data_IF_239412788295
#
_entry.id   IF_239412788295
#
_cell.length_a   1.000
_cell.length_b   1.000
_cell.length_c   1.000
_cell.angle_alpha   90.00
_cell.angle_beta   90.00
_cell.angle_gamma   90.00
#
_symmetry.space_group_name_H-M   'P 1'
#
loop_
_entity.id
_entity.type
_entity.pdbx_description
1 polymer ?
#
# COMPACT_ATOMS: atom_id res chain seq x y z
N UNK A 1 -9.04 17.10 4.20
CA UNK A 1 -8.44 16.45 3.17
C UNK A 1 -7.67 15.20 2.88
N UNK A 2 -7.18 15.40 4.37
CA UNK A 2 -5.93 14.30 4.52
C UNK A 2 -6.78 12.66 5.27
N UNK A 3 -8.07 13.53 6.40
CA UNK A 3 -8.90 12.46 6.57
C UNK A 3 -9.65 11.76 5.31
N UNK A 4 -9.85 11.87 4.46
CA UNK A 4 -10.44 11.66 3.09
C UNK A 4 -9.86 10.69 2.41
N UNK A 5 -8.00 11.04 2.05
CA UNK A 5 -7.81 10.41 1.57
C UNK A 5 -7.22 8.82 2.28
N UNK A 6 -6.92 9.02 3.61
CA UNK A 6 -6.57 7.97 4.44
C UNK A 6 -8.01 6.55 4.64
N UNK A 7 -9.38 7.38 4.53
CA UNK A 7 -10.09 7.09 4.88
C UNK A 7 -10.63 5.83 2.81
N UNK A 8 -9.82 6.64 2.28
CA UNK A 8 -9.90 5.71 0.53
C UNK A 8 -8.96 4.83 0.80
N UNK A 9 -8.12 4.67 1.18
CA UNK A 9 -7.08 3.45 1.18
C UNK A 9 -7.20 2.48 2.50
N UNK A 10 -7.90 3.36 3.77
CA UNK A 10 -8.20 1.84 4.13
C UNK A 10 -10.02 1.38 3.22
N UNK A 11 -10.51 1.92 2.87
CA UNK A 11 -11.68 1.41 2.11
C UNK A 11 -11.06 0.33 1.11
N UNK A 12 -10.02 1.10 0.36
CA UNK A 12 -9.64 0.28 -0.74
C UNK A 12 -8.41 -1.33 -0.30
N UNK A 13 -7.73 -1.12 0.54
CA UNK A 13 -7.14 -1.83 1.29
C UNK A 13 -8.33 -3.44 1.71
N UNK A 14 -9.46 -2.68 2.89
CA UNK A 14 -10.19 -3.87 3.13
C UNK A 14 -11.15 -4.32 1.70
N UNK A 15 -11.50 -3.99 1.14
CA UNK A 15 -11.50 -4.53 -0.40
C UNK A 15 -11.22 -5.87 -0.94
N UNK A 16 -9.75 -5.74 -0.25
CA UNK A 16 -8.81 -6.58 -1.10
C UNK A 16 -8.89 -7.90 0.18
N UNK A 17 -8.56 -7.06 1.77
CA UNK A 17 -7.96 -8.08 2.70
C UNK A 17 -9.50 -8.89 3.19
N UNK A 18 -10.50 -8.28 2.84
CA UNK A 18 -11.92 -8.71 2.97
C UNK A 18 -12.20 -10.71 2.37
N UNK A 19 -11.38 -10.46 1.20
CA UNK A 19 -11.23 -11.52 0.15
C UNK A 19 -10.07 -13.04 0.91
N UNK A 20 -9.67 -12.24 1.77
CA UNK A 20 -8.32 -13.14 2.06
C UNK A 20 -9.12 -14.46 3.07
N UNK A 21 -8.78 -15.44 3.26
CA UNK A 21 -9.06 -16.80 3.93
C UNK A 21 -7.94 -16.97 5.14
N UNK A 22 -7.92 -16.72 6.63
CA UNK A 22 -9.40 -15.82 6.91
C UNK A 22 -8.70 -14.46 6.85
N UNK A 23 -10.52 -13.84 6.76
CA UNK A 23 -10.44 -12.31 6.28
C UNK A 23 -9.59 -11.34 7.37
N UNK A 24 -9.20 -10.38 6.89
CA UNK A 24 -8.87 -9.33 7.84
C UNK A 24 -9.34 -8.18 7.29
N UNK A 25 -8.81 -7.21 8.16
CA UNK A 25 -9.46 -6.33 8.38
C UNK A 25 -8.21 -4.67 8.45
N UNK A 26 -8.13 -3.31 8.48
CA UNK A 26 -7.59 -2.47 9.12
C UNK A 26 -8.38 -1.28 8.93
N UNK A 27 -8.37 -0.41 10.25
CA UNK A 27 -9.17 0.75 10.56
C UNK A 27 -8.46 2.06 10.95
N UNK A 28 -7.57 1.87 11.32
CA UNK A 28 -6.15 2.89 11.39
C UNK A 28 -5.08 2.61 10.10
N UNK A 29 -5.07 3.31 9.01
CA UNK A 29 -4.20 2.94 8.09
C UNK A 29 -2.62 2.70 8.80
N UNK A 30 -2.09 3.54 9.29
CA UNK A 30 -0.72 3.72 10.06
C UNK A 30 -0.36 2.94 10.92
N UNK A 31 -1.04 2.67 11.99
CA UNK A 31 -1.24 1.87 12.92
C UNK A 31 -1.24 0.13 12.43
N UNK A 32 -2.31 -0.02 12.01
CA UNK A 32 -2.59 -1.80 11.46
C UNK A 32 -1.53 -2.16 10.68
N UNK A 33 -1.12 -1.02 9.77
CA UNK A 33 0.53 -1.52 8.94
C UNK A 33 1.18 -1.33 9.35
N UNK A 34 2.27 -0.86 10.61
CA UNK A 34 2.85 -0.90 11.07
C UNK A 34 3.89 -2.12 11.29
N UNK A 35 3.36 -3.35 11.67
CA UNK A 35 4.32 -4.45 11.84
C UNK A 35 4.37 -5.22 10.74
N UNK A 36 3.68 -4.66 9.34
CA UNK A 36 4.06 -5.22 8.02
C UNK A 36 3.74 -6.12 7.67
N UNK A 37 3.01 -7.52 8.52
CA UNK A 37 2.09 -8.41 8.43
C UNK A 37 0.41 -8.07 7.40
N UNK A 38 -0.10 -7.15 8.05
CA UNK A 38 -1.39 -6.80 6.99
C UNK A 38 -0.96 -5.94 5.25
N UNK A 39 0.18 -5.42 5.11
CA UNK A 39 1.24 -5.12 4.06
C UNK A 39 1.52 -6.61 3.12
N UNK A 40 1.80 -6.95 3.79
CA UNK A 40 2.30 -8.27 3.20
C UNK A 40 0.57 -9.08 2.70
N UNK A 41 -0.26 -9.31 3.68
CA UNK A 41 -1.10 -10.08 3.42
C UNK A 41 -2.01 -9.21 2.17
N UNK A 42 -1.93 -8.22 2.12
CA UNK A 42 -2.78 -6.98 1.00
C UNK A 42 -1.92 -7.96 -0.11
N UNK A 43 -0.28 -7.74 -0.39
CA UNK A 43 0.65 -7.96 -1.39
C UNK A 43 0.69 -9.29 -1.96
N UNK A 44 -0.05 -10.63 -0.84
CA UNK A 44 -0.20 -11.65 -1.24
C UNK A 44 -1.21 -11.37 -2.05
N UNK A 45 -2.67 -11.00 -1.59
CA UNK A 45 -4.34 -10.84 -2.27
C UNK A 45 -4.14 -10.32 -3.67
N UNK A 46 -3.29 -9.25 -3.95
CA UNK A 46 -3.23 -8.40 -5.06
C UNK A 46 -2.52 -9.23 -6.32
N UNK A 47 -1.41 -10.08 -5.58
CA UNK A 47 -0.22 -10.57 -6.40
C UNK A 47 -0.67 -12.07 -6.91
N UNK A 48 -1.41 -12.52 -5.89
CA UNK A 48 -1.64 -14.29 -6.09
C UNK A 48 -0.13 -14.76 -5.40
N UNK A 49 0.90 -14.29 -4.99
CA UNK A 49 2.13 -14.80 -4.59
C UNK A 49 2.05 -14.89 -3.32
N UNK A 50 2.73 -16.34 -2.70
CA UNK A 50 3.01 -15.98 -1.43
C UNK A 50 4.15 -15.58 -1.04
N UNK A 51 3.96 -14.71 0.59
CA UNK A 51 5.60 -13.94 1.19
C UNK A 51 5.71 -14.65 2.15
N UNK A 52 6.97 -14.39 2.57
CA UNK A 52 7.80 -14.64 3.52
C UNK A 52 7.00 -13.82 4.64
N UNK A 53 6.58 -14.53 6.03
CA UNK A 53 5.98 -13.30 6.90
C UNK A 53 6.55 -13.61 8.66
N UNK A 54 7.28 -12.94 9.23
CA UNK A 54 7.78 -13.01 10.32
C UNK A 54 6.56 -12.90 11.62
N UNK A 55 6.15 -14.20 12.08
CA UNK A 55 5.56 -15.01 13.04
C UNK A 55 6.12 -15.06 14.27
N UNK A 56 5.43 -14.31 15.53
CA UNK A 56 5.93 -14.72 16.75
C UNK A 56 5.01 -13.90 17.78
N UNK A 57 5.12 -14.97 18.95
CA UNK A 57 4.03 -14.67 19.77
C UNK A 57 3.86 -13.53 20.24
N UNK A 58 4.79 -13.04 20.43
CA UNK A 58 5.10 -11.25 20.06
C UNK A 58 5.67 -10.61 19.72
N UNK A 59 5.10 -10.08 18.52
CA UNK A 59 5.93 -9.31 17.77
C UNK A 59 6.81 -8.09 18.46
N UNK A 60 7.87 -7.42 17.63
CA UNK A 60 8.63 -6.47 18.08
C UNK A 60 9.54 -6.22 17.19
N UNK A 61 10.22 -4.52 16.96
CA UNK A 61 10.64 -3.88 16.13
C UNK A 61 11.79 -4.93 15.05
N UNK A 62 12.54 -5.54 15.21
CA UNK A 62 13.01 -6.65 14.11
C UNK A 62 11.97 -7.35 13.21
N UNK A 63 11.07 -7.98 14.04
CA UNK A 63 10.05 -8.66 13.26
C UNK A 63 9.41 -7.93 11.92
N UNK A 64 8.77 -6.57 13.01
CA UNK A 64 8.26 -5.35 11.69
C UNK A 64 9.18 -4.76 10.56
N UNK A 65 10.65 -4.59 10.87
CA UNK A 65 11.67 -4.48 10.09
C UNK A 65 11.98 -5.38 8.37
N UNK A 66 11.87 -7.09 9.40
CA UNK A 66 11.87 -8.02 8.61
C UNK A 66 10.75 -8.13 6.99
N UNK A 67 9.58 -7.71 8.03
CA UNK A 67 8.20 -7.71 7.32
C UNK A 67 8.60 -6.45 6.25
N UNK A 68 8.39 -5.53 6.74
CA UNK A 68 8.28 -4.12 5.75
C UNK A 68 10.07 -4.74 4.94
N UNK A 69 10.77 -4.83 4.97
CA UNK A 69 11.75 -5.30 3.92
C UNK A 69 11.45 -6.25 3.30
N UNK A 70 10.65 -7.45 3.25
CA UNK A 70 9.90 -8.76 2.51
C UNK A 70 9.25 -7.94 1.28
N UNK A 71 7.83 -6.76 1.94
CA UNK A 71 7.49 -5.95 1.17
C UNK A 71 8.30 -5.22 0.13
N UNK A 72 9.32 -4.20 0.70
CA UNK A 72 9.61 -3.40 -0.31
C UNK A 72 10.76 -4.51 -1.18
N UNK A 73 11.11 -5.32 -1.21
CA UNK A 73 11.74 -6.15 -1.59
C UNK A 73 11.10 -6.93 -2.85
N UNK A 74 9.57 -7.31 -2.25
CA UNK A 74 8.78 -8.27 -3.63
C UNK A 74 8.65 -6.78 -4.98
N UNK A 75 8.66 -5.88 -4.23
CA UNK A 75 8.04 -4.08 -5.45
C UNK A 75 9.11 -4.52 -5.78
N UNK A 76 10.20 -4.40 -5.21
CA UNK A 76 11.30 -3.91 -6.11
C UNK A 76 11.98 -5.32 -7.46
N UNK A 77 11.31 -6.47 -6.85
CA UNK A 77 11.38 -7.40 -7.67
C UNK A 77 10.54 -7.10 -8.98
N UNK A 78 9.10 -6.85 -8.70
CA UNK A 78 8.32 -6.22 -9.79
C UNK A 78 9.32 -4.67 -10.70
N UNK A 79 9.78 -4.27 -10.59
CA UNK A 79 10.66 -3.32 -10.89
C UNK A 79 9.79 -1.93 -10.91
N UNK A 80 9.64 -2.23 -9.22
CA UNK A 80 8.70 -0.72 -8.65
C UNK A 80 9.81 0.45 -8.27
N UNK A 81 9.63 1.42 -8.76
CA UNK A 81 10.31 2.60 -7.95
C UNK A 81 10.08 3.03 -6.58
N UNK A 82 10.97 2.47 -5.46
CA UNK A 82 10.58 2.87 -4.31
C UNK A 82 11.26 4.15 -3.84
N UNK A 83 11.15 5.20 -4.19
CA UNK A 83 12.09 6.66 -4.39
C UNK A 83 11.25 6.86 -2.22
N UNK A 84 12.75 7.11 -1.69
CA UNK A 84 12.53 7.61 -0.50
C UNK A 84 11.82 6.77 0.25
N UNK A 85 11.65 5.55 0.05
CA UNK A 85 10.58 4.36 1.08
C UNK A 85 11.33 3.88 1.68
N UNK A 86 11.89 3.23 3.50
CA UNK A 86 12.41 2.72 4.40
C UNK A 86 11.66 1.61 4.90
N UNK A 87 12.19 1.13 5.21
CA UNK A 87 11.87 0.01 6.15
C UNK A 87 11.32 0.48 7.85
N UNK A 88 12.34 1.45 8.41
CA UNK A 88 12.56 1.91 9.68
C UNK A 88 11.17 2.81 9.69
N UNK A 89 11.36 3.86 8.71
CA UNK A 89 10.06 4.92 8.45
C UNK A 89 8.47 4.23 8.34
N UNK A 90 8.36 3.31 7.76
CA UNK A 90 7.07 2.50 7.84
C UNK A 90 6.89 1.62 9.12
N UNK A 91 7.56 1.13 10.26
CA UNK A 91 7.63 1.11 11.44
C UNK A 91 7.67 1.93 12.11
N UNK A 92 8.22 3.53 12.34
CA UNK A 92 7.89 4.40 12.62
C UNK A 92 6.54 4.79 12.60
N UNK A 93 5.76 4.53 11.44
CA UNK A 93 4.58 4.99 10.97
C UNK A 93 4.44 6.34 10.24
N UNK A 94 5.47 7.14 10.04
CA UNK A 94 5.60 8.00 9.15
C UNK A 94 4.71 8.54 8.63
N UNK A 95 3.54 9.18 8.45
CA UNK A 95 2.29 9.14 7.66
C UNK A 95 2.68 8.90 5.96
N UNK A 96 3.28 10.34 5.89
CA UNK A 96 4.05 10.58 4.17
C UNK A 96 4.51 9.65 3.66
N UNK A 97 5.24 8.62 4.46
CA UNK A 97 5.92 7.32 3.72
C UNK A 97 4.86 6.18 3.51
N UNK A 98 4.04 5.66 4.41
CA UNK A 98 3.00 5.05 4.27
C UNK A 98 2.06 5.47 3.24
N UNK A 99 1.63 6.76 3.78
CA UNK A 99 0.79 6.95 2.28
C UNK A 99 1.30 6.92 1.10
N UNK A 100 2.50 7.41 0.54
CA UNK A 100 3.39 7.27 -0.47
C UNK A 100 3.48 6.06 -0.91
N UNK A 101 3.98 4.80 0.04
CA UNK A 101 4.05 3.43 -0.22
C UNK A 101 2.77 2.93 -1.14
N UNK A 102 1.61 3.00 -0.04
CA UNK A 102 0.21 2.38 -0.11
C UNK A 102 -0.25 3.25 -1.68
N UNK A 103 -0.29 4.35 -1.35
CA UNK A 103 0.09 4.53 -3.49
C UNK A 103 0.62 4.55 -4.30
N UNK A 104 1.83 3.91 -3.91
CA UNK A 104 2.69 3.38 -5.17
C UNK A 104 2.43 2.01 -5.97
N UNK A 105 1.72 1.13 -4.57
CA UNK A 105 0.86 -0.45 -4.61
C UNK A 105 -0.50 -0.33 -5.77
N UNK A 106 -1.07 0.90 -5.06
CA UNK A 106 -2.28 1.38 -5.74
C UNK A 106 -2.49 1.31 -7.13
N UNK A 107 -1.09 2.48 -7.98
CA UNK A 107 -0.96 2.48 -9.41
C UNK A 107 -0.62 1.47 -10.22
N UNK A 108 0.31 0.34 -9.40
CA UNK A 108 1.47 -0.62 -9.92
C UNK A 108 0.22 -2.03 -10.05
N UNK A 109 -0.78 -2.09 -9.30
CA UNK A 109 -1.73 -2.96 -9.46
C UNK A 109 -2.88 -2.80 -10.49
N UNK A 110 -3.48 -1.79 -10.39
CA UNK A 110 -4.50 -0.92 -11.59
C UNK A 110 -4.04 -0.82 -12.70
N UNK A 111 -2.75 -0.58 -12.93
CA UNK A 111 -1.97 -0.40 -14.19
C UNK A 111 -1.94 -2.13 -14.64
N UNK A 112 -1.80 -3.35 -13.88
CA UNK A 112 -1.63 -4.25 -14.00
C UNK A 112 -2.88 -5.11 -15.11
N UNK A 113 -3.92 -4.64 -13.77
CA UNK A 113 -5.56 -5.12 -14.17
C UNK A 113 -5.89 -4.33 -15.19
N UNK A 114 -5.72 -2.84 -15.69
CA UNK A 114 -5.86 -2.55 -16.74
C UNK A 114 -5.49 -3.43 -18.37
N UNK A 115 -4.33 -3.84 -18.22
CA UNK A 115 -3.51 -4.46 -19.48
C UNK A 115 -3.70 -5.78 -19.73
N UNK A 116 -4.46 -6.02 -18.23
CA UNK A 116 -5.24 -8.13 -17.98
C UNK A 116 -6.69 -8.01 -18.75
N UNK A 117 -7.59 -7.04 -18.23
CA UNK A 117 -9.12 -6.93 -18.01
C UNK A 117 -9.37 -5.70 -18.76
N UNK A 118 -10.40 -5.98 -20.02
CA UNK A 118 -11.12 -5.11 -20.68
C UNK A 118 -12.71 -5.29 -20.38
N UNK A 119 -12.65 -5.61 -19.03
CA UNK A 119 -14.16 -6.06 -18.78
C UNK A 119 -14.46 -5.24 -17.02
N UNK A 120 -13.95 -5.52 -15.90
CA UNK A 120 -14.39 -4.89 -14.87
C UNK A 120 -13.55 -4.19 -13.77
N UNK A 121 -13.62 -2.32 -13.98
CA UNK A 121 -12.64 -1.97 -13.14
C UNK A 121 -13.31 -0.17 -13.21
N UNK A 122 -14.63 -0.20 -13.42
CA UNK A 122 -14.74 1.56 -13.97
C UNK A 122 -14.81 2.53 -13.11
N UNK A 123 -15.29 2.10 -12.00
CA UNK A 123 -16.14 2.98 -10.67
C UNK A 123 -14.16 3.16 -9.35
N UNK A 124 -13.96 2.08 -9.18
CA UNK A 124 -12.57 1.91 -8.28
C UNK A 124 -11.16 2.52 -9.20
N UNK A 125 -11.58 2.68 -10.31
CA UNK A 125 -10.53 3.11 -11.24
C UNK A 125 -10.42 4.59 -11.72
N UNK A 126 -11.62 5.03 -11.52
CA UNK A 126 -12.13 6.22 -11.29
C UNK A 126 -11.50 7.21 -10.14
N UNK A 127 -11.90 6.33 -8.98
CA UNK A 127 -11.53 6.79 -7.81
C UNK A 127 -10.19 7.10 -7.51
N UNK A 128 -9.64 6.11 -8.29
CA UNK A 128 -7.79 6.29 -7.90
C UNK A 128 -7.34 6.75 -8.96
N UNK A 129 -8.08 7.34 -10.43
CA UNK A 129 -7.34 8.24 -11.50
C UNK A 129 -7.67 9.82 -10.86
N UNK A 130 -8.76 10.01 -9.85
CA UNK A 130 -9.21 11.20 -9.22
C UNK A 130 -8.05 11.07 -8.34
N UNK A 131 -8.04 10.51 -7.33
CA UNK A 131 -6.65 10.50 -6.64
C UNK A 131 -5.53 10.86 -6.99
N UNK A 132 -5.16 9.92 -8.22
CA UNK A 132 -3.62 10.36 -8.72
C UNK A 132 -3.78 11.98 -9.61
N UNK A 133 -4.56 11.98 -9.68
CA UNK A 133 -4.92 13.50 -10.74
C UNK A 133 -5.00 14.53 -8.96
N UNK A 134 -5.40 14.02 -8.02
CA UNK A 134 -5.62 15.25 -6.92
C UNK A 134 -3.66 15.38 -5.98
N UNK A 135 -3.15 14.32 -6.30
CA UNK A 135 -1.97 14.04 -6.13
C UNK A 135 -0.77 14.48 -6.56
N UNK A 136 -1.06 14.25 -8.26
CA UNK A 136 -0.07 14.63 -8.59
C UNK A 136 -0.32 16.06 -9.18
N UNK A 137 -1.33 17.11 -8.39
CA UNK A 137 -1.38 17.85 -8.73
C UNK A 137 -0.78 18.96 -6.94
N UNK A 138 -1.03 18.36 -6.12
CA UNK A 138 -0.22 18.69 -5.22
C UNK A 138 1.31 18.19 -5.32
N UNK A 139 1.85 17.62 -6.12
CA UNK A 139 3.06 17.29 -5.70
C UNK A 139 3.73 18.36 -6.88
N UNK A 140 2.90 18.58 -7.78
CA UNK A 140 3.72 20.00 -9.00
C UNK A 140 3.79 21.04 -8.14
N UNK A 141 2.41 21.06 -7.43
CA UNK A 141 2.70 22.95 -6.43
C UNK A 141 3.43 22.44 -5.27
N UNK A 142 4.20 21.74 -4.70
CA UNK A 142 4.97 21.63 -3.75
C UNK A 142 6.24 21.09 -3.83
N UNK A 143 6.57 20.68 -5.30
CA UNK A 143 7.96 20.48 -6.01
C UNK A 143 8.69 22.34 -7.19
N UNK A 144 7.88 22.88 -7.12
CA UNK A 144 7.92 23.92 -8.19
C UNK A 144 7.85 25.53 -6.92
N UNK A 145 8.75 25.77 -5.82
CA UNK A 145 9.03 26.75 -6.04
C UNK A 145 8.69 28.13 -7.06
N UNK A 146 7.92 29.15 -6.46
CA UNK A 146 8.43 30.22 -7.38
C UNK A 146 9.34 30.89 -6.94
#
# INVERSE_FOLDING_TARGET
QERVQKKTFVNWINSYLSKRVPPLRIEDLIDDLRDGTRLLALLEVLSGEKLPVERGRVLRRPHFLSNHNTALQFLSNKRIKLVNINASDLVDGRPPIVLGLIWTIILYFQSQSSRIDHGLGNEIAKIATNLAQELRAKWVTLSCPN
#
